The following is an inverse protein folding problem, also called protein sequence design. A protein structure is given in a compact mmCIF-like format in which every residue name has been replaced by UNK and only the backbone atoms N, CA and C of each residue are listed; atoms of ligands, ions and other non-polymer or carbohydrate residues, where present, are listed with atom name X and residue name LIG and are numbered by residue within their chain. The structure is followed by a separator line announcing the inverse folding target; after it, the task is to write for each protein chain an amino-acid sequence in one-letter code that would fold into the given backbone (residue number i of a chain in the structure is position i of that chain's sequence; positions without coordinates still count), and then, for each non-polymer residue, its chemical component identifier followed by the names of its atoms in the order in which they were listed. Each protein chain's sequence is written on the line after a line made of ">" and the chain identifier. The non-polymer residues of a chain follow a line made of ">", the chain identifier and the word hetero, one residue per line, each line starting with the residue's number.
data_IF_798944678799
#
_entry.id   IF_798944678799
#
_cell.length_a   1.000
_cell.length_b   1.000
_cell.length_c   1.000
_cell.angle_alpha   90.00
_cell.angle_beta   90.00
_cell.angle_gamma   90.00
#
_symmetry.space_group_name_H-M   'P 1'
#
loop_
_entity.id
_entity.type
_entity.pdbx_description
1 polymer ?
#
# COMPACT_ATOMS: atom_id res chain seq x y z
N UNK A 1 22.69 0.11 -7.81
CA UNK A 1 22.45 0.78 -7.11
C UNK A 1 22.79 2.21 -7.14
N UNK A 2 22.19 2.96 -7.34
CA UNK A 2 22.50 4.28 -7.00
C UNK A 2 21.66 5.06 -5.89
N UNK A 3 22.41 6.18 -5.20
CA UNK A 3 22.09 6.60 -4.34
C UNK A 3 22.00 8.34 -3.75
N UNK A 4 20.89 9.12 -4.03
CA UNK A 4 20.81 10.67 -4.06
C UNK A 4 20.05 10.58 -2.86
N UNK A 5 20.46 11.96 -2.39
CA UNK A 5 20.15 12.66 -1.18
C UNK A 5 20.46 14.18 -1.60
N UNK A 6 19.04 14.77 -1.31
CA UNK A 6 19.12 16.07 -1.23
C UNK A 6 19.81 16.61 0.13
N UNK A 7 20.88 17.65 -0.61
CA UNK A 7 21.09 18.74 0.61
C UNK A 7 20.28 18.94 1.72
N UNK A 8 20.99 19.38 2.98
CA UNK A 8 19.93 19.87 4.27
C UNK A 8 20.68 20.40 4.86
N UNK A 9 20.20 21.99 5.50
CA UNK A 9 21.22 22.63 6.60
C UNK A 9 21.13 21.74 7.41
N UNK A 10 22.38 22.20 8.27
CA UNK A 10 22.81 21.67 9.19
C UNK A 10 21.92 22.22 10.96
N UNK A 11 21.08 21.13 10.88
CA UNK A 11 19.72 21.37 11.98
C UNK A 11 20.97 20.35 13.19
N UNK A 12 20.50 20.99 14.37
CA UNK A 12 21.10 19.60 15.24
C UNK A 12 20.03 19.09 15.58
N UNK A 13 20.19 17.59 15.46
CA UNK A 13 19.11 16.15 15.70
C UNK A 13 19.56 15.21 15.12
N UNK A 14 18.40 14.02 15.16
CA UNK A 14 18.59 12.86 13.86
C UNK A 14 17.56 13.36 12.95
N UNK A 15 17.97 13.69 12.34
CA UNK A 15 17.44 13.66 10.93
C UNK A 15 18.14 12.87 10.18
N UNK A 16 17.34 12.52 9.33
CA UNK A 16 17.39 11.60 7.97
C UNK A 16 16.84 12.56 6.72
N UNK A 17 18.18 12.80 5.48
CA UNK A 17 17.80 13.03 4.57
C UNK A 17 16.66 12.57 3.88
N UNK A 18 16.05 13.13 2.83
CA UNK A 18 15.32 12.70 1.99
C UNK A 18 16.44 11.66 0.92
N UNK A 19 16.13 10.64 0.72
CA UNK A 19 17.13 9.65 0.37
C UNK A 19 16.16 8.64 -1.08
N UNK A 20 16.96 8.74 -2.78
CA UNK A 20 16.56 7.89 -3.16
C UNK A 20 17.55 6.85 -3.88
N UNK A 21 17.52 6.09 -4.02
CA UNK A 21 17.32 4.59 -4.01
C UNK A 21 17.29 4.02 -5.69
N UNK A 22 17.84 4.12 -6.68
CA UNK A 22 17.51 3.48 -7.96
C UNK A 22 18.28 2.52 -7.94
N UNK A 23 17.75 1.47 -9.21
CA UNK A 23 18.22 0.38 -9.91
C UNK A 23 18.30 -0.71 -8.76
N UNK A 24 17.42 -0.85 -7.70
CA UNK A 24 16.79 -1.59 -6.88
C UNK A 24 16.55 -3.35 -7.57
N UNK A 25 16.83 -4.07 -7.45
CA UNK A 25 16.11 -5.48 -7.50
C UNK A 25 15.78 -5.97 -6.24
N UNK A 26 14.57 -6.62 -6.60
CA UNK A 26 13.30 -7.47 -6.20
C UNK A 26 13.64 -7.91 -4.70
N UNK A 27 14.64 -8.56 -4.73
CA UNK A 27 15.79 -9.58 -3.79
C UNK A 27 15.99 -8.70 -2.65
N UNK A 28 15.77 -7.14 -2.62
CA UNK A 28 16.99 -6.58 -1.52
C UNK A 28 16.15 -6.35 -0.58
N UNK A 29 16.81 -6.53 0.55
CA UNK A 29 15.60 -5.64 1.87
C UNK A 29 15.22 -4.89 2.03
N UNK A 30 15.90 -3.69 1.02
CA UNK A 30 15.17 -2.38 0.80
C UNK A 30 13.92 -2.23 0.03
N UNK A 31 13.92 -3.82 -0.68
CA UNK A 31 12.82 -3.80 -2.09
C UNK A 31 11.53 -4.52 -1.47
N UNK A 32 11.80 -4.98 0.03
CA UNK A 32 10.90 -5.67 0.66
C UNK A 32 10.43 -5.68 2.51
N UNK A 33 11.74 -4.72 2.68
CA UNK A 33 11.13 -4.38 3.99
C UNK A 33 10.61 -2.62 4.18
N UNK A 34 9.70 -2.22 4.75
CA UNK A 34 9.18 -0.82 4.91
C UNK A 34 10.38 -0.17 5.96
N UNK A 35 10.61 0.96 5.23
CA UNK A 35 11.49 1.84 6.20
C UNK A 35 10.43 3.19 6.28
N UNK A 36 10.30 3.33 7.30
CA UNK A 36 9.71 4.28 8.24
C UNK A 36 10.48 5.72 7.93
N UNK A 37 10.65 6.34 6.76
CA UNK A 37 11.57 7.15 6.92
C UNK A 37 11.33 7.81 5.58
N UNK A 38 12.21 9.32 4.84
CA UNK A 38 11.75 9.75 3.97
C UNK A 38 13.04 8.97 2.64
N UNK A 39 12.44 7.71 2.66
CA UNK A 39 13.27 7.27 1.96
C UNK A 39 12.51 6.52 0.54
N UNK A 40 13.24 6.26 -0.93
CA UNK A 40 11.85 5.81 -2.16
C UNK A 40 12.83 5.23 -2.97
N UNK A 41 12.28 3.69 -2.81
CA UNK A 41 13.25 2.84 -4.00
C UNK A 41 12.39 3.02 -5.12
N UNK A 42 13.39 3.27 -6.41
CA UNK A 42 13.05 2.57 -7.54
C UNK A 42 13.41 1.52 -8.44
N UNK A 43 12.83 0.56 -8.69
CA UNK A 43 12.22 -0.88 -9.50
C UNK A 43 11.99 -0.49 -10.80
N UNK A 44 12.96 -0.51 -11.68
CA UNK A 44 12.05 -0.46 -12.98
C UNK A 44 12.10 -1.88 -13.55
N UNK A 45 10.90 -1.26 -14.75
CA UNK A 45 10.07 -3.51 -14.99
C UNK A 45 9.72 -2.36 -16.66
N UNK A 46 9.76 -3.71 -17.14
CA UNK A 46 9.65 -4.28 -18.78
C UNK A 46 8.36 -4.00 -18.96
N UNK A 47 7.44 -3.80 -18.59
CA UNK A 47 5.66 -4.33 -18.90
C UNK A 47 4.91 -4.07 -17.37
N UNK A 48 4.09 -4.62 -18.11
CA UNK A 48 2.67 -4.28 -16.56
C UNK A 48 2.44 -5.61 -15.69
N UNK A 49 2.99 -6.94 -16.82
CA UNK A 49 3.12 -8.08 -15.77
C UNK A 49 3.88 -8.33 -14.70
N UNK A 50 5.31 -7.80 -15.59
CA UNK A 50 6.15 -7.54 -14.49
C UNK A 50 6.39 -6.52 -13.18
N UNK A 51 5.34 -5.26 -13.83
CA UNK A 51 5.17 -4.54 -12.66
C UNK A 51 4.29 -5.42 -11.47
N UNK A 52 3.52 -5.97 -12.33
CA UNK A 52 2.13 -6.43 -11.07
C UNK A 52 2.99 -7.80 -10.62
N UNK A 53 4.28 -8.65 -11.10
CA UNK A 53 4.85 -9.69 -10.38
C UNK A 53 5.51 -8.98 -9.09
N UNK A 54 6.46 -7.74 -9.50
CA UNK A 54 7.17 -7.16 -8.46
C UNK A 54 6.31 -6.63 -7.85
N UNK A 55 5.44 -5.54 -7.50
CA UNK A 55 4.47 -5.70 -6.67
C UNK A 55 3.67 -5.94 -6.22
N UNK A 56 3.54 -7.63 -6.38
CA UNK A 56 3.09 -8.43 -5.84
C UNK A 56 3.74 -9.30 -5.02
N UNK A 57 4.92 -9.39 -5.19
CA UNK A 57 5.56 -10.10 -4.43
C UNK A 57 6.16 -9.17 -3.31
N UNK A 58 5.31 -9.23 -2.12
CA UNK A 58 5.78 -8.32 -0.90
C UNK A 58 5.01 -8.99 0.03
N UNK A 59 5.19 -9.08 1.35
CA UNK A 59 4.27 -9.49 2.16
C UNK A 59 3.59 -8.03 2.99
N UNK A 60 3.32 -7.42 2.36
CA UNK A 60 2.74 -5.94 2.84
C UNK A 60 1.60 -5.72 1.48
N UNK A 61 0.34 -5.20 1.56
CA UNK A 61 -0.89 -4.86 0.98
C UNK A 61 -1.52 -3.75 1.21
N UNK A 62 -1.34 -2.76 2.01
CA UNK A 62 -1.76 -2.05 2.52
C UNK A 62 -2.63 -1.23 1.28
N UNK A 63 -1.83 -0.15 0.70
CA UNK A 63 -2.08 0.88 -0.24
C UNK A 63 -1.12 0.52 -1.67
N UNK A 64 -1.46 1.08 -3.04
CA UNK A 64 -0.73 1.22 -4.42
C UNK A 64 -1.67 2.51 -4.63
N UNK A 65 -0.81 3.49 -5.33
CA UNK A 65 -1.31 4.33 -6.45
C UNK A 65 -0.79 3.73 -8.03
N UNK A 66 -1.46 3.75 -9.11
CA UNK A 66 -1.14 3.48 -10.77
C UNK A 66 -1.59 5.07 -11.04
N UNK A 67 -0.28 5.50 -11.56
CA UNK A 67 -0.39 6.60 -12.50
C UNK A 67 -0.25 6.01 -14.12
N UNK A 68 -1.38 6.62 -14.53
CA UNK A 68 -1.50 6.26 -16.21
C UNK A 68 -2.23 6.97 -17.13
N UNK A 69 -2.33 7.66 -17.97
CA UNK A 69 -3.43 8.05 -18.92
C UNK A 69 -4.30 7.01 -19.55
N UNK A 70 -4.40 5.50 -19.74
CA UNK A 70 -4.87 4.66 -20.14
C UNK A 70 -5.69 3.81 -19.18
N UNK A 71 -7.30 4.59 -19.24
CA UNK A 71 -8.39 3.77 -18.29
C UNK A 71 -8.42 2.61 -18.44
N UNK A 72 -8.09 1.56 -19.56
CA UNK A 72 -7.83 0.12 -19.70
C UNK A 72 -6.87 -0.60 -18.76
N UNK A 73 -5.69 0.24 -18.56
CA UNK A 73 -4.79 0.19 -17.85
C UNK A 73 -4.77 0.28 -16.68
N UNK A 74 -5.11 1.51 -16.19
CA UNK A 74 -5.79 1.72 -14.88
C UNK A 74 -7.01 0.51 -14.44
N UNK A 75 -7.54 0.51 -14.66
CA UNK A 75 -8.27 -0.51 -14.15
C UNK A 75 -8.23 -2.14 -13.75
N UNK A 76 -7.05 -2.75 -15.04
CA UNK A 76 -6.47 -3.54 -15.21
C UNK A 76 -5.90 -4.05 -13.86
N UNK A 77 -4.55 -2.84 -13.74
CA UNK A 77 -3.56 -2.59 -12.79
C UNK A 77 -4.35 -2.99 -11.04
N UNK A 78 -5.07 -1.65 -11.36
CA UNK A 78 -6.10 -1.72 -9.88
C UNK A 78 -6.84 -2.78 -9.42
N UNK A 79 -6.96 -4.08 -10.51
CA UNK A 79 -7.41 -5.02 -10.18
C UNK A 79 -6.92 -6.06 -9.27
N UNK A 80 -5.87 -6.23 -10.32
CA UNK A 80 -4.19 -7.04 -10.23
C UNK A 80 -3.74 -6.67 -9.28
N UNK A 81 -3.79 -5.84 -8.38
CA UNK A 81 -2.60 -5.62 -7.71
C UNK A 81 -3.41 -6.03 -5.94
N UNK A 82 -2.82 -6.76 -5.15
CA UNK A 82 -3.12 -7.55 -4.02
C UNK A 82 -3.33 -6.05 -3.02
N UNK A 83 -3.54 -5.27 -3.12
CA UNK A 83 -4.08 -4.28 -2.13
C UNK A 83 -4.94 -3.72 -1.29
N UNK A 84 -5.53 -3.25 -0.59
CA UNK A 84 -6.71 -2.66 0.38
C UNK A 84 -7.28 -2.01 -0.29
N UNK A 85 -6.59 -0.63 -0.80
CA UNK A 85 -6.54 0.15 -1.24
C UNK A 85 -5.91 0.68 -2.18
N UNK A 86 -6.44 1.02 -3.91
CA UNK A 86 -5.96 1.62 -4.80
C UNK A 86 -6.30 2.64 -5.34
N UNK A 87 -5.33 3.88 -5.62
CA UNK A 87 -5.77 5.10 -5.96
C UNK A 87 -4.95 5.07 -7.46
N UNK A 88 -5.33 5.98 -8.26
CA UNK A 88 -5.08 5.94 -9.78
C UNK A 88 -5.49 7.36 -9.91
N UNK A 89 -4.04 8.00 -10.42
CA UNK A 89 -3.51 9.22 -10.60
C UNK A 89 -3.16 10.42 -9.11
N UNK A 90 -3.65 9.63 -8.28
CA UNK A 90 -3.47 10.23 -6.77
C UNK A 90 -2.66 10.00 -5.97
N UNK A 91 -2.16 10.16 -4.73
CA UNK A 91 -1.87 9.21 -4.14
C UNK A 91 -2.78 9.98 -2.72
N UNK A 92 -4.01 9.00 -2.78
CA UNK A 92 -4.76 9.37 -1.67
C UNK A 92 -5.66 8.09 -0.84
N UNK A 93 -5.19 7.77 0.56
CA UNK A 93 -6.00 6.52 0.82
C UNK A 93 -7.61 6.62 0.80
N UNK A 94 -8.58 7.60 -0.11
CA UNK A 94 -9.53 7.56 0.03
C UNK A 94 -10.41 9.08 0.96
N UNK A 95 -11.85 8.48 1.20
CA UNK A 95 -12.55 9.47 1.70
C UNK A 95 -12.70 8.49 3.36
N UNK A 96 -12.95 8.74 4.48
CA UNK A 96 -13.62 8.49 5.44
C UNK A 96 -15.02 7.29 5.07
N UNK A 97 -15.49 7.96 4.75
CA UNK A 97 -16.98 6.67 4.16
C UNK A 97 -16.65 5.75 3.24
N UNK A 98 -15.00 5.28 2.94
CA UNK A 98 -14.99 4.44 1.91
C UNK A 98 -13.96 3.34 3.20
N UNK A 99 -14.10 1.96 2.96
CA UNK A 99 -13.68 0.95 4.04
C UNK A 99 -12.17 1.41 3.41
N UNK A 100 -11.55 1.21 4.48
CA UNK A 100 -9.55 1.12 4.47
C UNK A 100 -8.99 0.13 5.32
N UNK A 101 -7.96 -0.52 5.05
CA UNK A 101 -7.72 -1.81 5.24
C UNK A 101 -6.86 -2.29 4.43
N UNK A 102 -5.84 -3.47 5.07
CA UNK A 102 -4.80 -3.83 3.96
C UNK A 102 -5.25 -5.57 3.76
N UNK A 103 -4.17 -5.41 2.87
CA UNK A 103 -4.55 -7.35 2.16
C UNK A 103 -3.08 -7.80 3.39
N UNK A 104 -2.95 -9.37 2.80
CA UNK A 104 -1.64 -9.84 3.54
C UNK A 104 -1.51 -9.26 5.20
N UNK A 105 0.08 -9.07 5.65
CA UNK A 105 0.24 -8.17 6.61
C UNK A 105 -0.06 -7.03 7.02
N UNK A 106 -0.27 -6.45 6.23
CA UNK A 106 -1.16 -4.97 6.34
C UNK A 106 -2.48 -4.87 6.62
N UNK A 107 -3.41 -5.83 6.84
CA UNK A 107 -4.33 -5.98 7.53
C UNK A 107 -5.26 -7.55 7.61
N UNK A 108 -6.24 -6.87 8.66
CA UNK A 108 -7.39 -8.27 8.88
C UNK A 108 -8.57 -8.52 7.87
N UNK A 109 -9.19 -9.07 7.90
CA UNK A 109 -10.73 -9.16 7.26
C UNK A 109 -11.47 -7.78 7.74
N UNK A 110 -11.24 -7.27 9.02
CA UNK A 110 -11.72 -6.00 9.27
C UNK A 110 -11.71 -4.64 8.54
N UNK A 111 -12.63 -4.02 8.31
CA UNK A 111 -12.17 -2.54 7.72
C UNK A 111 -12.51 -1.05 8.47
N UNK A 112 -11.62 -0.44 8.63
CA UNK A 112 -11.30 0.66 9.56
C UNK A 112 -12.36 2.02 9.45
N UNK A 113 -12.57 2.04 8.15
CA UNK A 113 -13.73 2.96 7.70
C UNK A 113 -14.79 2.97 6.98
N UNK A 114 -15.45 3.46 6.58
CA UNK A 114 -16.92 3.30 6.08
C UNK A 114 -17.89 2.73 7.06
N UNK A 115 -19.01 2.14 6.48
CA UNK A 115 -19.85 1.19 7.36
C UNK A 115 -19.15 0.07 7.66
N UNK A 116 -18.10 -0.98 7.46
CA UNK A 116 -17.75 -2.11 7.69
C UNK A 116 -17.13 -1.74 9.15
N UNK A 117 -16.63 -0.56 9.11
CA UNK A 117 -15.65 -0.07 10.59
C UNK A 117 -16.34 -0.79 11.58
N UNK A 118 -18.06 -0.47 11.48
CA UNK A 118 -19.05 -0.45 12.46
C UNK A 118 -18.94 -1.82 13.05
N UNK A 119 -18.54 -3.14 12.52
CA UNK A 119 -18.58 -4.80 12.44
C UNK A 119 -17.06 -4.61 13.19
N UNK A 120 -16.54 -3.76 13.19
CA UNK A 120 -14.92 -4.01 14.58
C UNK A 120 -16.00 -3.67 15.63
N UNK A 121 -17.16 -2.63 16.44
CA UNK A 121 -17.22 -2.59 17.44
C UNK A 121 -18.49 -3.83 18.04
N UNK A 122 -18.51 -4.47 17.13
CA UNK A 122 -19.83 -5.26 17.49
C UNK A 122 -19.82 -6.92 17.19
N UNK A 123 -20.55 -7.89 18.43
CA UNK A 123 -20.36 -8.69 18.53
C UNK A 123 -21.62 -9.51 17.89
N UNK A 124 -22.04 -10.25 17.40
CA UNK A 124 -23.09 -10.89 16.32
C UNK A 124 -23.21 -11.89 17.59
N UNK A 125 -24.84 -12.57 18.09
CA UNK A 125 -25.18 -13.01 19.01
C UNK A 125 -26.79 -13.73 18.55
N UNK A 126 -26.28 -14.97 18.31
CA UNK A 126 -27.47 -15.83 17.68
C UNK A 126 -28.24 -16.27 19.35
N UNK A 127 -29.69 -15.60 19.53
CA UNK A 127 -30.75 -16.26 20.60
C UNK A 127 -31.74 -16.86 19.82
N UNK A 128 -31.75 -18.35 19.93
CA UNK A 128 -32.46 -19.32 19.36
C UNK A 128 -33.73 -19.62 20.36
N UNK A 129 -35.30 -19.51 20.30
CA UNK A 129 -36.25 -19.79 21.38
C UNK A 129 -37.38 -20.84 21.02
N UNK A 130 -37.41 -21.65 21.03
CA UNK A 130 -38.60 -22.61 20.88
C UNK A 130 -39.76 -22.33 21.50
N UNK A 131 -40.93 -22.92 21.11
CA UNK A 131 -42.30 -22.48 21.74
C UNK A 131 -42.55 -24.35 21.39
N UNK A 132 -42.53 -24.62 22.50
CA UNK A 132 -43.58 -25.51 22.83
C UNK A 132 -45.39 -24.90 23.06
#
# INVERSE_FOLDING_TARGET
>A
MYKRQISYSKQKGFYAKPTLFDGLKENMTIAQEEIFGPVLGILTVKNDEEALKVASNSKYGLHASVFTQDINRAFHLAKSLPCGTISVNTFSEGDIKTPFGGYKQSGSLSRDQGTEALNSFLQTKTIWISHN
#
